data_IF_461503719187
#
_entry.id   IF_461503719187
#
_cell.length_a   1.000
_cell.length_b   1.000
_cell.length_c   1.000
_cell.angle_alpha   90.00
_cell.angle_beta   90.00
_cell.angle_gamma   90.00
#
_symmetry.space_group_name_H-M   'P 1'
#
loop_
_entity.id
_entity.type
_entity.pdbx_description
1 polymer ?
#
# COMPACT_ATOMS: atom_id res chain seq x y z
N UNK A 1 -1.36 -14.92 -4.34
CA UNK A 1 -2.14 -13.22 -3.18
C UNK A 1 -0.66 -13.38 -1.87
N UNK A 2 -0.06 -13.88 -1.44
CA UNK A 2 1.31 -13.75 -0.66
C UNK A 2 2.16 -13.26 -1.20
N UNK A 3 2.59 -14.30 -2.28
CA UNK A 3 3.83 -13.59 -2.70
C UNK A 3 3.63 -12.04 -4.12
N UNK A 4 2.70 -12.07 -4.24
CA UNK A 4 2.20 -11.22 -5.15
C UNK A 4 2.19 -10.03 -4.28
N UNK A 5 1.92 -9.66 -3.01
CA UNK A 5 1.50 -8.59 -1.89
C UNK A 5 3.20 -8.38 -1.53
N UNK A 6 3.75 -9.58 -1.06
CA UNK A 6 4.87 -9.23 -0.82
C UNK A 6 6.08 -8.89 -2.08
N UNK A 7 6.18 -9.05 -3.09
CA UNK A 7 6.82 -8.56 -4.50
C UNK A 7 6.17 -6.94 -4.59
N UNK A 8 4.83 -6.60 -3.65
CA UNK A 8 4.22 -5.68 -4.20
C UNK A 8 4.73 -4.10 -3.12
N UNK A 9 5.01 -4.88 -1.76
CA UNK A 9 6.17 -4.28 -0.80
C UNK A 9 6.90 -3.83 -0.77
N UNK A 10 7.91 -4.93 -1.63
CA UNK A 10 9.62 -4.08 -1.93
C UNK A 10 9.38 -3.43 -3.29
N UNK A 11 8.71 -3.38 -4.36
CA UNK A 11 8.40 -2.17 -4.92
C UNK A 11 8.11 -0.74 -4.75
N UNK A 12 7.56 -1.14 -3.61
CA UNK A 12 7.01 0.23 -3.12
C UNK A 12 8.19 0.77 -2.48
N UNK A 13 8.93 0.13 -1.43
CA UNK A 13 9.88 0.72 -0.75
C UNK A 13 11.01 0.69 -1.58
N UNK A 14 11.24 0.19 -2.69
CA UNK A 14 12.29 0.68 -3.79
C UNK A 14 12.28 2.07 -4.24
N UNK A 15 10.72 2.34 -4.63
CA UNK A 15 10.41 3.34 -5.52
C UNK A 15 9.88 4.59 -4.47
N UNK A 16 9.86 4.30 -3.29
CA UNK A 16 9.94 5.60 -2.16
C UNK A 16 10.92 5.98 -1.95
N UNK A 17 12.43 4.74 -1.97
CA UNK A 17 13.63 5.42 -1.99
C UNK A 17 14.47 6.11 -2.74
N UNK A 18 14.08 5.95 -4.58
CA UNK A 18 14.26 6.08 -5.66
C UNK A 18 13.50 8.01 -6.04
N UNK A 19 12.39 8.13 -4.91
CA UNK A 19 11.51 9.19 -5.07
C UNK A 19 10.68 8.92 -6.32
N UNK A 20 10.52 7.91 -6.71
CA UNK A 20 9.43 7.68 -7.93
C UNK A 20 8.28 7.57 -7.72
N UNK A 21 7.07 8.13 -7.55
CA UNK A 21 6.16 8.63 -6.41
C UNK A 21 4.84 7.95 -7.84
N UNK A 22 4.92 8.53 -8.97
CA UNK A 22 4.43 7.65 -9.72
C UNK A 22 3.81 6.05 -9.75
N UNK A 23 5.17 5.43 -9.44
CA UNK A 23 5.36 4.37 -9.67
C UNK A 23 5.12 3.62 -7.99
N UNK A 24 4.77 4.24 -7.12
CA UNK A 24 4.66 4.30 -5.67
C UNK A 24 2.63 4.20 -5.75
N UNK A 25 2.06 5.29 -6.47
CA UNK A 25 0.75 5.22 -6.62
C UNK A 25 0.30 3.91 -7.22
N UNK A 26 0.96 3.36 -8.41
CA UNK A 26 0.40 2.28 -8.80
C UNK A 26 0.57 0.82 -8.21
N UNK A 27 1.60 1.18 -7.35
CA UNK A 27 1.80 -0.38 -6.66
C UNK A 27 0.72 -0.29 -5.08
N UNK A 28 0.05 0.75 -4.80
CA UNK A 28 -1.33 1.27 -4.25
C UNK A 28 -2.50 0.67 -4.38
N UNK A 29 -2.51 1.00 -6.00
CA UNK A 29 -3.73 0.34 -6.63
C UNK A 29 -3.64 -1.22 -6.50
N UNK A 30 -2.56 -1.61 -6.59
CA UNK A 30 -2.22 -3.15 -7.16
C UNK A 30 -2.23 -3.65 -5.62
N UNK A 31 -2.27 -3.41 -4.40
CA UNK A 31 -2.17 -3.81 -2.86
C UNK A 31 -3.80 -3.93 -2.64
N UNK A 32 -4.53 -2.38 -3.03
CA UNK A 32 -5.71 -2.95 -2.93
C UNK A 32 -6.61 -3.33 -3.25
N UNK A 33 -6.52 -3.76 -4.55
CA UNK A 33 -6.97 -4.58 -5.56
C UNK A 33 -6.58 -6.40 -4.58
N UNK A 34 -5.12 -6.49 -4.58
CA UNK A 34 -4.66 -7.89 -4.19
C UNK A 34 -5.43 -8.24 -2.43
N UNK A 35 -5.90 -7.22 -1.82
CA UNK A 35 -6.45 -6.99 -0.84
C UNK A 35 -7.82 -7.35 -0.69
N UNK A 36 -8.49 -6.69 -1.54
CA UNK A 36 -9.76 -6.57 -2.27
C UNK A 36 -10.17 -8.14 -2.36
N UNK A 37 -9.64 -8.63 -3.15
CA UNK A 37 -9.07 -10.36 -3.73
C UNK A 37 -8.88 -11.63 -2.97
N UNK A 38 -8.51 -10.69 -1.54
CA UNK A 38 -8.06 -11.96 -0.67
C UNK A 38 -9.61 -12.15 0.74
N UNK A 39 -9.64 -13.15 0.74
CA UNK A 39 -10.89 -13.80 1.83
C UNK A 39 -10.88 -12.72 3.49
N UNK A 40 -11.85 -12.12 3.98
CA UNK A 40 -11.31 -11.55 5.31
C UNK A 40 -11.03 -12.57 6.11
N UNK A 41 -11.23 -13.66 6.02
CA UNK A 41 -10.61 -14.93 7.15
C UNK A 41 -9.22 -15.28 7.11
N UNK A 42 -8.58 -14.74 6.36
CA UNK A 42 -7.21 -14.89 6.30
C UNK A 42 -6.23 -14.32 6.71
N UNK A 43 -5.62 -14.83 6.87
CA UNK A 43 -4.55 -14.90 8.63
C UNK A 43 -3.29 -13.22 8.14
N UNK A 44 -2.95 -13.32 6.81
CA UNK A 44 -2.80 -12.19 6.67
C UNK A 44 -2.83 -11.17 5.99
N UNK A 45 -4.41 -11.13 5.71
CA UNK A 45 -5.08 -9.70 5.45
C UNK A 45 -4.90 -8.53 6.24
N UNK A 46 -4.92 -9.00 7.59
CA UNK A 46 -4.48 -7.79 8.16
C UNK A 46 -3.24 -6.74 8.49
N UNK A 47 -2.16 -8.09 7.99
CA UNK A 47 -0.64 -7.12 7.98
C UNK A 47 -0.55 -6.32 6.97
N UNK A 48 -1.39 -6.86 5.48
CA UNK A 48 -1.52 -5.91 4.62
C UNK A 48 -2.25 -4.89 4.40
N UNK A 49 -3.30 -4.90 5.26
CA UNK A 49 -3.81 -3.64 5.30
C UNK A 49 -2.85 -2.95 6.28
N UNK A 50 -2.40 -3.32 7.65
CA UNK A 50 -1.47 -2.31 8.04
C UNK A 50 -0.30 -1.17 7.27
N UNK A 51 0.14 -2.57 6.37
CA UNK A 51 1.17 -2.09 5.32
C UNK A 51 0.68 -1.47 4.01
N UNK A 52 -0.48 -1.37 3.71
CA UNK A 52 -1.55 -0.33 2.80
C UNK A 52 -1.75 1.32 3.47
N UNK A 53 -1.91 1.03 5.01
CA UNK A 53 -1.98 2.41 5.82
C UNK A 53 -0.64 2.92 6.16
N UNK A 54 0.52 1.99 6.61
CA UNK A 54 2.07 2.67 5.99
C UNK A 54 2.34 3.56 4.94
N UNK A 55 1.76 2.82 3.84
CA UNK A 55 2.30 3.37 2.42
C UNK A 55 1.35 4.74 2.01
N UNK A 56 0.44 4.94 2.16
CA UNK A 56 -0.54 6.47 2.40
C UNK A 56 0.02 7.40 3.10
N UNK A 57 0.43 6.57 4.38
CA UNK A 57 1.35 7.58 5.58
C UNK A 57 2.63 8.31 4.65
N UNK A 58 3.17 7.71 3.85
CA UNK A 58 4.44 7.86 3.58
C UNK A 58 4.16 8.68 2.27
N UNK A 59 2.90 8.20 1.54
CA UNK A 59 2.78 9.00 0.64
C UNK A 59 2.30 10.57 0.76
N UNK A 60 1.38 10.12 1.97
CA UNK A 60 1.13 12.42 2.17
C UNK A 60 2.47 12.86 2.93
N UNK A 61 3.48 11.99 3.81
CA UNK A 61 4.34 13.16 4.07
C UNK A 61 5.22 13.10 3.15
N UNK A 62 5.08 12.84 1.29
CA UNK A 62 5.93 13.46 0.89
C UNK A 62 5.01 14.63 -0.30
N UNK A 63 4.30 14.06 -0.43
CA UNK A 63 3.10 14.72 -1.64
C UNK A 63 2.57 15.85 -0.67
N UNK A 64 2.07 15.87 0.63
CA UNK A 64 0.88 16.09 1.34
C UNK A 64 -0.41 16.45 0.99
N UNK A 65 -0.80 15.38 0.49
CA UNK A 65 -2.40 14.94 -0.38
C UNK A 65 -3.04 14.81 0.99
N UNK A 66 -3.93 15.46 1.51
CA UNK A 66 -4.66 15.00 2.31
C UNK A 66 -5.52 13.77 2.34
N UNK A 67 -6.00 13.56 1.08
CA UNK A 67 -6.77 12.03 0.71
C UNK A 67 -6.28 10.81 1.22
N UNK A 68 -4.73 11.21 1.25
CA UNK A 68 -3.90 9.65 1.92
C UNK A 68 -3.93 9.48 3.20
N UNK A 69 -4.20 10.35 3.98
CA UNK A 69 -4.71 10.55 5.43
C UNK A 69 -5.63 9.47 5.55
N UNK A 70 -6.90 9.93 5.29
CA UNK A 70 -8.20 9.84 5.17
C UNK A 70 -8.49 8.15 4.29
N UNK A 71 -7.60 7.97 3.44
CA UNK A 71 -7.50 6.22 3.13
C UNK A 71 -6.69 5.81 3.91
N UNK A 72 -5.34 6.40 4.72
CA UNK A 72 -4.77 5.25 5.49
C UNK A 72 -5.61 5.06 7.32
N UNK A 73 -6.86 5.83 7.47
CA UNK A 73 -7.45 5.48 8.54
C UNK A 73 -8.54 4.74 7.65
N UNK A 74 -8.67 4.36 6.36
CA UNK A 74 -10.59 3.83 6.19
C UNK A 74 -9.92 2.18 6.13
N UNK A 75 -8.23 2.09 6.02
CA UNK A 75 -7.73 0.54 5.36
C UNK A 75 -8.02 -0.11 7.47
#
# INVERSE_FOLDING_TARGET
>A
VEELCSSVMQLMKHFQQSGDWAAVDNAVQLMEEVIRLTPDGHTEKARWLNNLGNAFKSRFEHLGELRDIENAILV
#
